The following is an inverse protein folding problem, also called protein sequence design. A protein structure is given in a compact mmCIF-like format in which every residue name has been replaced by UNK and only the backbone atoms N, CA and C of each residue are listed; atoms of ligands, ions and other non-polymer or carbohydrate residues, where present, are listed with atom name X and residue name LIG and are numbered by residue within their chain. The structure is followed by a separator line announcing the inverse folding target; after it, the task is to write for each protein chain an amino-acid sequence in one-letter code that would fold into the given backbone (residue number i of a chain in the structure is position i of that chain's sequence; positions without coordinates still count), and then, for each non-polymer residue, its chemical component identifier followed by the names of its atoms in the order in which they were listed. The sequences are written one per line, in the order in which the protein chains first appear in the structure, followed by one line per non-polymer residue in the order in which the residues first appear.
data_IF_864156795221
#
_entry.id   IF_864156795221
#
_cell.length_a   1.000
_cell.length_b   1.000
_cell.length_c   1.000
_cell.angle_alpha   90.00
_cell.angle_beta   90.00
_cell.angle_gamma   90.00
#
_symmetry.space_group_name_H-M   'P 1'
#
loop_
_entity.id
_entity.type
_entity.pdbx_description
1 polymer ?
#
# COMPACT_ATOMS: atom_id res chain seq x y z
N UNK A 1 19.84 0.55 21.96
CA UNK A 1 18.99 -0.50 20.37
C UNK A 1 20.27 0.22 19.16
N UNK A 2 21.52 -0.13 18.77
CA UNK A 2 22.00 0.59 18.26
C UNK A 2 21.48 0.60 16.77
N UNK A 3 22.03 1.38 16.00
CA UNK A 3 21.64 2.07 14.56
C UNK A 3 22.46 1.28 13.81
N UNK A 4 23.04 0.53 13.99
CA UNK A 4 23.45 -0.94 12.98
C UNK A 4 21.90 -1.41 12.50
N UNK A 5 21.39 -1.83 13.66
CA UNK A 5 20.54 -2.82 14.22
C UNK A 5 19.32 -2.04 12.87
N UNK A 6 18.67 -1.21 12.94
CA UNK A 6 18.23 -0.27 12.09
C UNK A 6 18.36 -0.28 10.42
N UNK A 7 19.51 -0.43 10.13
CA UNK A 7 20.38 -0.79 8.64
C UNK A 7 19.98 -2.28 8.87
N UNK A 8 19.96 -3.03 9.50
CA UNK A 8 20.10 -4.75 8.91
C UNK A 8 18.37 -5.04 8.54
N UNK A 9 17.17 -4.23 9.61
CA UNK A 9 15.98 -4.68 9.26
C UNK A 9 15.53 -3.77 8.28
N UNK A 10 15.95 -2.16 7.69
CA UNK A 10 16.01 -2.10 6.76
C UNK A 10 16.54 -2.06 5.48
N UNK A 11 17.37 -3.02 5.20
CA UNK A 11 18.25 -3.94 4.56
C UNK A 11 17.29 -5.19 4.25
N UNK A 12 16.56 -5.84 5.65
CA UNK A 12 16.09 -6.99 5.09
C UNK A 12 14.59 -6.85 4.71
N UNK A 13 13.86 -5.96 4.64
CA UNK A 13 12.49 -5.39 4.25
C UNK A 13 12.79 -4.53 2.92
N UNK A 14 14.09 -4.23 2.74
CA UNK A 14 14.39 -4.00 1.48
C UNK A 14 14.21 -5.35 -0.27
N UNK A 15 15.41 -6.06 0.89
CA UNK A 15 15.33 -7.17 -0.31
C UNK A 15 14.49 -8.29 0.01
N UNK A 16 13.07 -7.58 1.12
CA UNK A 16 11.67 -8.71 0.61
C UNK A 16 11.20 -7.97 -0.85
N UNK A 17 11.25 -6.26 -0.41
CA UNK A 17 10.63 -5.26 -1.69
C UNK A 17 10.86 -5.89 -2.78
N UNK A 18 12.33 -5.85 -3.34
CA UNK A 18 13.24 -5.95 -4.55
C UNK A 18 12.61 -7.73 -5.09
N UNK A 19 12.48 -8.85 -4.00
CA UNK A 19 11.97 -9.82 -4.33
C UNK A 19 10.48 -9.93 -5.07
N UNK A 20 9.99 -9.42 -4.32
CA UNK A 20 8.09 -8.69 -4.07
C UNK A 20 7.78 -8.26 -6.20
N UNK A 21 8.90 -7.31 -6.19
CA UNK A 21 8.85 -6.35 -7.53
C UNK A 21 9.75 -6.86 -8.34
N UNK A 22 10.26 -8.36 -8.65
CA UNK A 22 11.70 -8.49 -9.39
C UNK A 22 10.64 -8.37 -10.66
N UNK A 23 9.72 -8.57 -11.16
CA UNK A 23 8.83 -8.88 -12.25
C UNK A 23 8.88 -7.48 -12.81
N UNK A 24 8.86 -6.03 -12.13
CA UNK A 24 8.20 -4.76 -12.30
C UNK A 24 10.22 -4.51 -12.75
N UNK A 25 11.17 -5.05 -12.47
CA UNK A 25 11.89 -4.68 -12.90
C UNK A 25 13.37 -4.70 -11.82
N UNK A 26 14.46 -4.42 -12.60
CA UNK A 26 15.31 -4.64 -11.03
C UNK A 26 15.10 -3.51 -10.39
N UNK A 27 15.61 -3.26 -9.16
CA UNK A 27 15.24 -2.35 -8.44
C UNK A 27 16.98 -2.33 -7.61
N UNK A 28 17.76 -1.39 -7.90
CA UNK A 28 18.99 -1.34 -7.36
C UNK A 28 19.07 -1.11 -5.98
N UNK A 29 20.92 -1.49 -5.12
CA UNK A 29 20.74 -1.83 -3.67
C UNK A 29 20.60 -0.13 -3.40
N UNK A 30 20.00 0.21 -2.05
CA UNK A 30 20.10 1.38 -1.36
C UNK A 30 21.07 1.41 -0.16
N UNK A 31 21.50 2.91 -0.56
CA UNK A 31 22.73 3.16 0.62
C UNK A 31 21.55 3.74 1.45
N UNK A 32 21.23 2.93 2.74
CA UNK A 32 20.23 3.06 3.60
C UNK A 32 21.28 4.14 4.70
N UNK A 33 22.24 4.60 5.04
CA UNK A 33 22.51 5.29 5.62
C UNK A 33 22.50 6.82 5.45
N UNK A 34 21.97 7.10 3.64
CA UNK A 34 21.68 8.97 3.28
C UNK A 34 19.92 8.19 3.44
N UNK A 35 19.78 7.61 3.07
CA UNK A 35 18.04 7.44 2.88
C UNK A 35 17.54 7.54 4.52
N UNK A 36 18.24 6.70 5.62
CA UNK A 36 17.40 6.77 6.94
C UNK A 36 17.14 7.90 7.36
N UNK A 37 19.00 8.59 7.77
CA UNK A 37 19.35 9.99 7.88
C UNK A 37 18.43 10.65 7.77
N UNK A 38 17.93 10.80 6.29
CA UNK A 38 17.07 11.56 5.63
C UNK A 38 14.89 11.71 6.51
N UNK A 39 15.03 10.51 6.92
CA UNK A 39 13.35 10.70 7.11
C UNK A 39 13.58 9.76 9.12
N UNK A 40 13.76 10.46 10.01
CA UNK A 40 13.82 10.13 11.25
C UNK A 40 12.70 9.40 11.85
N UNK A 41 11.38 9.25 11.28
CA UNK A 41 10.18 8.59 11.69
C UNK A 41 10.21 7.43 11.39
N UNK A 42 11.07 6.99 10.06
CA UNK A 42 11.75 5.62 10.01
C UNK A 42 12.34 5.04 10.61
N UNK A 43 13.27 5.62 11.48
CA UNK A 43 14.38 5.45 12.48
C UNK A 43 13.42 4.45 13.44
N UNK A 44 12.64 5.04 14.31
CA UNK A 44 11.84 4.67 15.23
C UNK A 44 10.68 3.65 14.83
N UNK A 45 10.45 3.57 13.65
CA UNK A 45 9.32 2.98 12.84
C UNK A 45 9.70 1.11 12.68
N UNK A 46 11.51 1.27 12.01
CA UNK A 46 11.83 -0.22 11.88
C UNK A 46 12.05 -0.70 13.51
N UNK A 47 12.37 0.16 14.49
CA UNK A 47 13.01 -0.50 15.67
C UNK A 47 11.58 -0.31 16.26
N UNK A 48 10.28 -0.38 16.47
CA UNK A 48 9.03 -0.60 16.78
C UNK A 48 8.17 -1.70 16.12
N UNK A 49 8.48 -1.54 14.75
CA UNK A 49 8.27 -2.98 13.77
C UNK A 49 8.57 -4.11 13.85
N UNK A 50 10.03 -4.13 14.43
CA UNK A 50 10.85 -5.35 14.62
C UNK A 50 10.62 -5.95 15.71
N UNK A 51 10.49 -4.97 17.08
CA UNK A 51 9.66 -5.17 18.12
C UNK A 51 8.75 -6.03 18.12
N UNK A 52 7.61 -5.74 17.29
CA UNK A 52 6.36 -5.95 17.36
C UNK A 52 5.77 -7.04 16.88
N UNK A 53 6.98 -7.48 15.34
CA UNK A 53 6.71 -8.48 14.45
C UNK A 53 6.57 -9.70 15.25
N UNK A 54 6.69 -10.14 16.39
CA UNK A 54 6.70 -11.74 16.93
C UNK A 54 5.51 -11.97 17.04
N UNK A 55 4.38 -11.18 17.49
CA UNK A 55 3.17 -10.88 17.77
C UNK A 55 2.24 -10.16 17.06
N UNK A 56 2.22 -9.68 16.34
CA UNK A 56 1.44 -8.67 15.71
C UNK A 56 1.94 -8.71 14.06
N UNK A 57 3.15 -9.48 14.01
CA UNK A 57 3.65 -9.88 12.43
C UNK A 57 3.77 -8.11 11.73
N UNK A 58 3.69 -7.76 10.60
CA UNK A 58 3.42 -6.76 9.72
C UNK A 58 1.92 -6.03 9.91
N UNK A 59 1.19 -6.92 10.83
CA UNK A 59 -0.04 -5.95 11.36
C UNK A 59 -0.01 -5.09 12.18
N UNK A 60 0.63 -3.89 12.28
CA UNK A 60 1.23 -2.61 12.73
C UNK A 60 1.45 -1.36 12.05
N UNK A 61 0.82 -0.48 13.01
CA UNK A 61 1.35 1.16 12.41
C UNK A 61 2.89 1.40 11.42
N UNK A 62 3.67 0.35 12.38
CA UNK A 62 4.82 0.66 11.91
C UNK A 62 5.12 0.33 10.77
N UNK A 63 4.86 -0.69 11.26
CA UNK A 63 5.04 -1.94 9.53
C UNK A 63 4.52 -1.05 8.31
N UNK A 64 3.59 -0.08 8.62
CA UNK A 64 2.69 0.29 7.52
C UNK A 64 3.43 1.76 6.75
N UNK A 65 4.22 2.42 8.10
CA UNK A 65 4.92 3.76 7.71
C UNK A 65 6.17 2.98 6.91
N UNK A 66 6.94 1.91 7.71
CA UNK A 66 8.28 1.45 7.08
C UNK A 66 7.85 0.82 5.20
N UNK A 67 7.06 0.03 4.94
CA UNK A 67 6.31 -0.34 3.39
C UNK A 67 6.25 0.73 2.91
N UNK A 68 5.44 1.91 3.29
CA UNK A 68 4.87 3.14 2.37
C UNK A 68 6.19 3.64 2.17
N UNK A 69 6.93 4.21 2.91
CA UNK A 69 8.42 4.75 2.52
C UNK A 69 9.24 3.74 1.56
N UNK A 70 9.87 2.46 2.34
CA UNK A 70 10.39 1.76 0.94
C UNK A 70 9.85 1.62 -0.26
N UNK A 71 9.12 1.30 -0.57
CA UNK A 71 7.94 0.92 -1.34
C UNK A 71 7.86 2.00 -2.34
N UNK A 72 7.80 3.27 -2.00
CA UNK A 72 7.36 4.49 -2.44
C UNK A 72 8.77 4.62 -3.26
N UNK A 73 9.58 4.49 -2.12
CA UNK A 73 11.03 4.64 -2.87
C UNK A 73 11.94 3.73 -3.75
N UNK A 74 11.45 2.51 -3.67
CA UNK A 74 11.06 1.56 -4.73
C UNK A 74 11.03 1.70 -6.13
N UNK A 75 10.01 1.98 -6.19
CA UNK A 75 8.60 2.52 -7.25
C UNK A 75 9.23 3.44 -7.79
N UNK A 76 9.88 4.51 -7.14
CA UNK A 76 10.51 5.66 -8.07
C UNK A 76 11.63 5.13 -8.59
N UNK A 77 12.31 4.45 -8.39
CA UNK A 77 13.62 3.64 -8.97
C UNK A 77 13.24 2.45 -10.25
N UNK A 78 11.83 2.43 -10.15
CA UNK A 78 11.54 1.55 -11.08
C UNK A 78 10.53 2.29 -12.38
N UNK A 79 10.69 4.12 -11.96
CA UNK A 79 10.51 4.80 -12.85
C UNK A 79 8.46 5.33 -12.51
N UNK A 80 8.06 5.01 -11.47
CA UNK A 80 6.97 5.99 -11.05
C UNK A 80 7.44 7.05 -11.05
N UNK A 81 6.79 8.44 -11.04
CA UNK A 81 6.88 9.69 -10.57
C UNK A 81 6.27 9.93 -9.50
N UNK A 82 6.63 10.83 -8.74
CA UNK A 82 6.58 10.85 -6.99
C UNK A 82 5.30 10.83 -7.02
N UNK A 83 3.71 11.32 -7.18
CA UNK A 83 2.91 11.09 -7.13
C UNK A 83 2.21 9.71 -7.27
N UNK A 84 2.32 9.14 -8.27
CA UNK A 84 2.38 7.61 -8.99
C UNK A 84 3.11 6.88 -7.65
N UNK A 85 4.15 6.92 -7.74
CA UNK A 85 5.00 5.98 -6.60
C UNK A 85 4.19 5.97 -5.48
N UNK A 86 4.12 7.52 -4.71
CA UNK A 86 3.44 7.29 -3.14
C UNK A 86 2.00 6.78 -2.93
N UNK A 87 1.27 6.65 -3.71
CA UNK A 87 0.02 6.21 -3.99
C UNK A 87 0.35 4.54 -3.86
N UNK A 88 1.36 4.15 -5.26
CA UNK A 88 1.54 2.36 -5.50
C UNK A 88 1.99 1.84 -4.00
N UNK A 89 3.08 3.05 -3.20
CA UNK A 89 3.85 2.44 -2.07
C UNK A 89 2.59 2.73 -1.16
N UNK A 90 1.60 3.94 -0.78
CA UNK A 90 0.39 3.44 0.02
C UNK A 90 -0.39 2.10 -0.08
N UNK A 91 -0.25 1.53 -1.32
CA UNK A 91 -1.27 0.75 -1.94
C UNK A 91 -0.96 -0.90 -0.99
N UNK A 92 0.79 -0.95 -1.71
CA UNK A 92 1.43 -1.75 -1.16
C UNK A 92 1.74 -2.18 0.36
N UNK A 93 1.90 -1.38 0.89
CA UNK A 93 1.72 -1.34 2.25
C UNK A 93 0.60 -1.18 2.94
N UNK A 94 -0.57 -1.27 2.31
CA UNK A 94 -1.79 -1.83 2.82
C UNK A 94 -1.68 -3.20 2.63
N UNK A 95 -1.68 -3.19 1.62
CA UNK A 95 -1.88 -5.15 1.12
C UNK A 95 -1.07 -6.23 2.06
N UNK A 96 0.49 -5.60 2.19
CA UNK A 96 1.26 -6.01 2.96
C UNK A 96 1.19 -6.23 4.97
N UNK A 97 0.66 -5.33 5.16
CA UNK A 97 0.21 -4.98 6.52
C UNK A 97 -1.04 -5.18 7.03
N UNK A 98 -2.26 -4.91 6.09
CA UNK A 98 -3.75 -5.07 6.75
C UNK A 98 -3.81 -3.35 7.26
N UNK A 99 -2.92 -2.64 7.30
CA UNK A 99 -2.58 -1.08 8.51
C UNK A 99 -2.89 -0.29 7.41
N UNK A 100 -4.02 0.50 7.69
CA UNK A 100 -3.59 1.72 6.92
C UNK A 100 -3.67 3.17 7.06
N UNK A 101 -2.40 3.62 6.84
CA UNK A 101 -1.67 4.80 7.76
C UNK A 101 -2.97 5.89 7.61
N UNK A 102 -3.17 6.20 9.08
CA UNK A 102 -4.06 7.74 8.86
C UNK A 102 -2.60 8.65 8.98
N UNK A 103 -1.68 8.85 8.52
CA UNK A 103 -0.97 9.82 8.83
C UNK A 103 -0.29 10.67 7.50
N UNK A 104 -0.70 10.06 6.52
CA UNK A 104 -0.99 11.19 5.28
C UNK A 104 -2.15 11.88 4.95
N UNK A 105 -2.92 11.79 5.73
CA UNK A 105 -4.48 12.41 5.99
C UNK A 105 -4.81 12.71 7.15
N UNK A 106 -4.47 14.40 7.39
CA UNK A 106 -4.68 15.43 8.37
C UNK A 106 -6.93 15.15 8.45
N UNK A 107 -7.61 14.36 8.82
CA UNK A 107 -8.69 14.03 8.76
C UNK A 107 -9.72 15.05 9.54
N UNK A 108 -10.21 16.32 8.64
CA UNK A 108 -11.28 16.71 9.95
C UNK A 108 -12.30 17.04 9.49
N UNK A 109 -13.07 15.81 8.84
CA UNK A 109 -14.17 15.50 8.65
C UNK A 109 -15.04 14.41 8.06
N UNK A 110 -15.89 13.83 8.29
CA UNK A 110 -16.66 12.40 7.81
C UNK A 110 -16.67 12.85 6.44
N UNK A 111 -16.84 13.38 5.30
CA UNK A 111 -16.61 13.28 4.16
C UNK A 111 -15.55 13.17 3.35
N UNK A 112 -14.56 13.56 4.20
CA UNK A 112 -12.85 13.16 4.05
C UNK A 112 -12.60 11.73 4.20
N UNK A 113 -12.89 10.92 5.26
CA UNK A 113 -13.13 9.70 5.67
C UNK A 113 -13.71 8.58 4.61
N UNK A 114 -14.56 9.17 4.61
CA UNK A 114 -15.52 8.11 3.36
C UNK A 114 -15.04 8.37 1.73
N UNK A 115 -14.52 9.51 1.44
CA UNK A 115 -13.74 9.00 0.30
C UNK A 115 -12.22 8.19 0.19
N UNK A 116 -11.93 8.60 1.26
CA UNK A 116 -10.76 7.58 1.46
C UNK A 116 -11.12 6.17 1.90
N UNK A 117 -11.98 5.36 2.32
CA UNK A 117 -12.56 4.32 2.61
C UNK A 117 -12.84 3.75 0.62
N UNK A 118 -13.70 4.97 0.22
CA UNK A 118 -13.70 4.55 -1.74
C UNK A 118 -12.30 4.48 -2.08
N UNK A 119 -11.26 5.36 -1.88
CA UNK A 119 -10.42 5.05 -2.66
C UNK A 119 -9.07 3.90 -2.31
N UNK A 120 -9.59 3.82 -0.91
CA UNK A 120 -9.21 2.26 -0.19
C UNK A 120 -9.49 1.19 -0.73
N UNK A 121 -10.90 1.04 -0.91
CA UNK A 121 -11.61 -0.14 -1.65
C UNK A 121 -11.16 -0.41 -3.07
N UNK A 122 -10.85 0.89 -3.93
CA UNK A 122 -10.69 0.84 -5.37
C UNK A 122 -9.40 0.31 -5.63
N UNK A 123 -8.38 0.25 -4.50
CA UNK A 123 -7.12 0.15 -4.58
C UNK A 123 -7.26 -1.18 -4.42
N UNK A 124 -8.16 -2.07 -2.90
CA UNK A 124 -7.64 -3.09 -2.60
C UNK A 124 -8.45 -4.03 -4.09
N UNK A 125 -9.35 -3.60 -4.73
CA UNK A 125 -9.87 -3.80 -5.72
C UNK A 125 -8.99 -4.39 -7.61
N UNK A 126 -8.05 -3.39 -7.27
CA UNK A 126 -7.03 -3.41 -7.85
C UNK A 126 -6.28 -4.32 -7.83
N UNK A 127 -5.68 -4.56 -6.20
CA UNK A 127 -4.85 -5.88 -5.81
C UNK A 127 -5.59 -6.92 -5.80
N UNK A 128 -6.69 -7.23 -5.67
CA UNK A 128 -7.31 -8.31 -5.08
C UNK A 128 -8.69 -8.06 -5.84
N UNK A 129 -8.68 -8.79 -7.12
CA UNK A 129 -10.31 -8.78 -7.82
C UNK A 129 -10.78 -10.14 -6.83
N UNK A 130 -12.31 -9.98 -6.48
CA UNK A 130 -12.42 -10.59 -5.71
C UNK A 130 -12.62 -12.36 -5.68
N UNK A 131 -12.51 -13.18 -4.58
CA UNK A 131 -13.05 -14.73 -4.59
C UNK A 131 -11.46 -15.79 -4.36
N UNK A 132 -10.43 -14.74 -3.60
CA UNK A 132 -9.65 -15.97 -3.09
C UNK A 132 -8.89 -15.97 -1.60
N UNK A 133 -9.15 -16.42 -1.55
CA UNK A 133 -8.36 -16.43 0.29
C UNK A 133 -6.62 -16.41 0.34
N UNK A 134 -6.63 -14.72 1.02
CA UNK A 134 -5.06 -14.73 0.45
C UNK A 134 -4.03 -14.20 1.57
N UNK A 135 -3.34 -15.37 2.33
CA UNK A 135 -1.75 -15.96 2.77
C UNK A 135 -1.10 -15.43 1.59
N UNK A 136 -1.17 -14.32 1.07
CA UNK A 136 0.00 -13.37 0.59
C UNK A 136 1.52 -14.25 1.13
N UNK A 137 2.00 -14.77 0.14
CA UNK A 137 3.22 -15.00 -0.27
C UNK A 137 3.83 -14.13 -1.01
N UNK A 138 4.22 -12.97 -0.39
CA UNK A 138 4.52 -12.05 -1.50
C UNK A 138 6.11 -12.56 -2.58
N UNK A 139 6.90 -12.97 -2.44
CA UNK A 139 7.84 -13.81 -3.22
C UNK A 139 7.29 -15.44 -4.06
N UNK A 140 5.68 -15.19 -3.76
CA UNK A 140 5.73 -16.56 -5.17
C UNK A 140 4.98 -15.97 -6.26
N UNK A 141 5.75 -16.64 -7.41
CA UNK A 141 5.54 -16.16 -9.11
C UNK A 141 3.98 -15.50 -9.04
N UNK A 142 2.70 -16.46 -8.91
CA UNK A 142 1.28 -15.50 -9.24
C UNK A 142 1.72 -14.02 -8.52
N UNK A 143 1.88 -13.61 -7.37
CA UNK A 143 1.89 -12.80 -6.94
C UNK A 143 2.93 -11.38 -7.65
N UNK A 144 3.69 -12.15 -7.96
CA UNK A 144 4.90 -11.19 -8.43
C UNK A 144 4.31 -10.31 -9.77
N UNK A 145 3.38 -11.39 -10.58
CA UNK A 145 2.76 -11.36 -11.64
C UNK A 145 2.17 -10.31 -11.67
N UNK A 146 1.10 -10.48 -10.30
CA UNK A 146 -0.51 -9.79 -10.33
C UNK A 146 0.76 -8.45 -10.07
N UNK A 147 1.46 -7.99 -9.18
CA UNK A 147 2.49 -6.83 -8.79
C UNK A 147 2.88 -6.27 -10.13
N UNK A 148 3.37 -6.63 -11.43
CA UNK A 148 3.96 -6.25 -12.47
C UNK A 148 2.67 -5.46 -13.60
N UNK A 149 1.65 -6.65 -13.33
CA UNK A 149 0.25 -6.09 -14.14
C UNK A 149 -0.04 -4.72 -13.91
N UNK A 150 -0.07 -4.68 -11.99
CA UNK A 150 -0.49 -3.55 -11.08
C UNK A 150 0.72 -2.35 -11.77
N UNK A 151 1.63 -2.80 -11.58
CA UNK A 151 2.72 -1.81 -12.06
C UNK A 151 2.82 -1.19 -13.19
N UNK A 152 2.49 -1.82 -14.62
CA UNK A 152 2.25 -1.68 -15.92
C UNK A 152 1.11 -0.55 -15.92
N UNK A 153 -0.09 -0.70 -15.05
CA UNK A 153 -0.91 0.08 -15.26
C UNK A 153 -0.79 1.38 -14.30
N UNK A 154 0.22 1.31 -13.53
CA UNK A 154 0.36 2.77 -12.98
C UNK A 154 1.46 3.50 -13.48
N UNK A 155 1.88 2.42 -14.75
CA UNK A 155 2.80 3.91 -15.45
C UNK A 155 2.08 3.73 -16.85
N UNK A 156 1.52 3.33 -17.01
CA UNK A 156 0.47 3.95 -17.98
C UNK A 156 -0.44 5.15 -18.03
N UNK A 157 -0.73 4.91 -16.60
CA UNK A 157 -1.36 6.39 -15.73
C UNK A 157 -0.53 7.52 -16.10
N UNK A 158 0.66 7.62 -15.75
CA UNK A 158 1.75 8.47 -16.37
C UNK A 158 1.82 9.16 -17.74
N UNK A 159 1.74 8.02 -18.52
CA UNK A 159 1.31 8.47 -19.84
C UNK A 159 0.83 9.24 -20.43
N UNK A 160 -1.16 8.17 -19.80
CA UNK A 160 -2.20 8.88 -20.31
C UNK A 160 -3.09 9.15 -18.90
N UNK A 161 -2.86 10.29 -18.32
CA UNK A 161 -3.95 10.55 -17.38
C UNK A 161 -5.47 10.52 -17.20
N UNK A 162 -5.82 10.66 -18.24
CA UNK A 162 -7.39 10.65 -18.76
C UNK A 162 -7.60 8.78 -18.64
N UNK A 163 -6.77 8.03 -18.48
CA UNK A 163 -6.59 6.39 -18.29
C UNK A 163 -7.45 6.32 -16.84
N UNK A 164 -6.39 7.20 -16.21
CA UNK A 164 -6.40 6.96 -14.79
C UNK A 164 -7.91 7.38 -14.17
N UNK A 165 -8.39 8.46 -14.25
CA UNK A 165 -9.62 9.52 -14.46
C UNK A 165 -10.52 8.31 -14.43
N UNK A 166 -10.59 7.63 -16.02
CA UNK A 166 -12.08 6.64 -16.19
C UNK A 166 -11.39 5.22 -15.66
N UNK A 167 -10.56 4.83 -15.23
CA UNK A 167 -10.47 3.29 -14.67
C UNK A 167 -11.22 3.98 -12.98
N UNK A 168 -9.99 4.84 -12.50
CA UNK A 168 -10.71 5.22 -11.14
C UNK A 168 -12.10 5.59 -10.98
N UNK A 169 -12.92 6.43 -11.63
CA UNK A 169 -14.26 6.24 -12.17
C UNK A 169 -15.24 5.06 -11.94
N UNK A 170 -14.62 4.22 -13.10
CA UNK A 170 -15.54 2.86 -13.29
C UNK A 170 -15.42 1.89 -11.38
N UNK A 171 -13.81 2.26 -11.25
CA UNK A 171 -13.94 0.75 -9.75
C UNK A 171 -14.94 1.95 -9.07
N UNK A 172 -14.91 2.86 -8.68
CA UNK A 172 -15.58 3.56 -8.24
C UNK A 172 -17.15 3.85 -8.03
N UNK A 173 -17.33 3.61 -9.02
CA UNK A 173 -18.85 3.60 -9.64
C UNK A 173 -19.56 2.12 -8.88
N UNK A 174 -18.73 1.25 -9.53
CA UNK A 174 -19.01 -0.73 -8.76
C UNK A 174 -18.80 -0.08 -7.13
N UNK A 175 -17.97 0.37 -6.63
CA UNK A 175 -18.00 0.79 -5.09
C UNK A 175 -18.89 1.26 -4.57
N UNK A 176 -19.34 2.56 -5.18
CA UNK A 176 -20.67 3.31 -4.55
C UNK A 176 -21.92 2.16 -4.81
N UNK A 177 -22.28 1.67 -5.72
CA UNK A 177 -23.01 1.02 -5.98
C UNK A 177 -23.42 0.00 -4.81
N UNK A 178 -22.15 -0.90 -4.30
CA UNK A 178 -22.17 -1.72 -3.26
C UNK A 178 -22.76 -0.85 -1.89
N UNK A 179 -22.27 -0.13 -1.37
CA UNK A 179 -22.07 0.62 -0.19
C UNK A 179 -24.02 0.93 -0.50
N UNK A 180 -24.00 1.64 -1.48
CA UNK A 180 -25.29 1.89 -1.30
C UNK A 180 -26.38 1.03 -1.19
N UNK A 181 -26.07 -0.73 -1.97
CA UNK A 181 -27.29 -1.41 -1.80
C UNK A 181 -26.76 -1.92 0.07
N UNK A 182 -25.47 -1.95 0.27
CA UNK A 182 -25.55 -2.32 1.70
C UNK A 182 -26.05 -1.27 2.57
N UNK A 183 -25.80 0.00 2.54
CA UNK A 183 -27.18 0.57 3.43
C UNK A 183 -28.31 0.68 3.12
N UNK A 184 -29.01 0.73 2.25
CA UNK A 184 -30.45 0.42 1.86
C UNK A 184 -30.51 -0.71 2.84
N UNK A 185 -29.87 -2.09 2.67
CA UNK A 185 -30.53 -2.96 3.35
C UNK A 185 -30.21 -3.23 5.22
N UNK A 186 -29.49 -2.29 5.59
CA UNK A 186 -29.41 -1.70 7.05
C UNK A 186 -30.24 -0.45 7.24
N UNK A 187 -31.17 0.18 6.41
CA UNK A 187 -31.74 1.06 6.83
C UNK A 187 -33.43 0.51 6.65
N UNK A 188 -33.25 -0.50 6.32
CA UNK A 188 -34.47 -1.36 5.87
C UNK A 188 -34.62 -2.62 7.39
N UNK A 189 -33.84 -2.81 8.18
CA UNK A 189 -34.01 -3.20 9.57
C UNK A 189 -34.08 -2.13 10.55
N UNK A 190 -34.07 -1.13 10.51
CA UNK A 190 -34.32 0.02 11.84
C UNK A 190 -35.98 0.41 11.37
N UNK A 191 -36.89 -0.21 10.56
CA UNK A 191 -37.87 0.22 10.55
C UNK A 191 -38.91 -1.08 10.80
N UNK A 192 -38.77 -1.88 11.20
CA UNK A 192 -39.47 -2.85 11.48
C UNK A 192 -38.98 -2.97 13.23
N UNK A 193 -39.97 -2.19 13.95
CA UNK A 193 -39.57 -2.79 15.46
C UNK A 193 -41.61 -2.60 15.60
#
# INVERSE_FOLDING_TARGET
MEIENVYQIAKREWDNIRISLRSCGNIPNLDFNSFITSKPNLISSLNEMDFKIIKYDYTTKEAGYVFYELVTHAAGRLGLNGKTAKIFGSSYSWVRTGWYSPVLLNYKSKKSINQCIRKQVVFYKIFFPVNEDYNWDFDCPTVNSKFKTIFEKFINWQYEPGLYSKEMFIYRTQVDNVLEGINLALDEHIGSC
#
